data_IF_371716025178
#
_entry.id   IF_371716025178
#
_cell.length_a   1.000
_cell.length_b   1.000
_cell.length_c   1.000
_cell.angle_alpha   90.00
_cell.angle_beta   90.00
_cell.angle_gamma   90.00
#
_symmetry.space_group_name_H-M   'P 1'
#
loop_
_entity.id
_entity.type
_entity.pdbx_description
1 polymer ?
#
# COMPACT_ATOMS: atom_id res chain seq x y z
N UNK A 1 -17.90 -16.49 -10.43
CA UNK A 1 -16.67 -15.34 -10.50
C UNK A 1 -16.79 -14.73 -9.39
N UNK A 2 -15.72 -14.27 -8.39
CA UNK A 2 -15.51 -13.73 -7.22
C UNK A 2 -16.40 -12.27 -7.56
N UNK A 3 -17.30 -11.41 -7.18
CA UNK A 3 -17.55 -10.30 -7.61
C UNK A 3 -16.44 -9.18 -6.80
N UNK A 4 -15.48 -8.73 -7.46
CA UNK A 4 -14.58 -7.65 -6.36
C UNK A 4 -15.36 -6.41 -6.57
N UNK A 5 -16.35 -5.77 -7.11
CA UNK A 5 -16.98 -4.56 -6.79
C UNK A 5 -17.67 -4.52 -6.05
N UNK A 6 -18.58 -5.57 -5.65
CA UNK A 6 -19.43 -6.18 -3.91
C UNK A 6 -18.52 -6.25 -3.27
N UNK A 7 -16.80 -6.87 -3.07
CA UNK A 7 -16.42 -7.01 -2.14
C UNK A 7 -15.89 -5.68 -1.46
N UNK A 8 -15.27 -4.67 -2.67
CA UNK A 8 -15.09 -3.57 -1.97
C UNK A 8 -15.89 -2.95 -1.53
N UNK A 9 -17.10 -2.77 -1.81
CA UNK A 9 -18.31 -2.43 -1.02
C UNK A 9 -18.98 -2.26 -0.14
N UNK A 10 -18.69 -3.88 0.20
CA UNK A 10 -19.02 -4.73 1.73
C UNK A 10 -17.59 -4.55 2.56
N UNK A 11 -16.28 -4.40 2.39
CA UNK A 11 -15.30 -3.84 2.87
C UNK A 11 -15.50 -2.76 3.61
N UNK A 12 -15.98 -1.30 2.84
CA UNK A 12 -16.57 -0.27 3.28
C UNK A 12 -17.29 -0.20 4.27
N UNK A 13 -18.25 -0.87 4.39
CA UNK A 13 -19.71 -1.23 4.94
C UNK A 13 -19.22 -1.61 6.48
N UNK A 14 -18.39 -2.80 6.28
CA UNK A 14 -17.82 -3.36 7.56
C UNK A 14 -16.78 -2.62 8.41
N UNK A 15 -16.21 -1.36 7.42
CA UNK A 15 -15.15 -0.21 8.58
C UNK A 15 -14.03 0.31 7.47
N UNK A 16 -13.79 -0.73 6.55
CA UNK A 16 -12.02 -0.32 6.13
C UNK A 16 -12.76 1.02 5.79
N UNK A 17 -11.04 1.84 5.58
CA UNK A 17 -11.04 3.22 5.67
C UNK A 17 -11.02 3.67 4.39
N UNK A 18 -10.37 2.89 3.03
CA UNK A 18 -9.94 2.63 1.85
C UNK A 18 -10.24 1.28 1.34
N UNK A 19 -9.86 1.48 -0.02
CA UNK A 19 -9.81 0.12 -0.62
C UNK A 19 -8.70 0.22 -1.47
N UNK A 20 -7.56 -0.59 -1.66
CA UNK A 20 -6.52 -0.68 -2.45
C UNK A 20 -6.38 -1.67 -3.90
N UNK A 21 -6.41 -1.67 -4.77
CA UNK A 21 -6.41 -2.12 -5.62
C UNK A 21 -5.09 -2.68 -6.57
N UNK A 22 -4.70 -3.67 -6.98
CA UNK A 22 -3.19 -3.95 -7.81
C UNK A 22 -3.64 -4.69 -9.40
N UNK A 23 -4.60 -3.54 -10.23
CA UNK A 23 -4.69 -4.34 -11.54
C UNK A 23 -2.81 -4.67 -12.29
N UNK A 24 -2.36 -6.09 -12.39
CA UNK A 24 -1.26 -6.11 -12.93
C UNK A 24 -1.54 -6.01 -14.71
N UNK A 25 -0.17 -6.15 -14.92
CA UNK A 25 -0.28 -5.95 -16.46
C UNK A 25 -1.33 -7.35 -17.24
N UNK A 26 -1.56 -8.40 -16.00
CA UNK A 26 -1.86 -9.61 -17.41
C UNK A 26 -3.26 -9.89 -16.60
N UNK A 27 -3.55 -9.06 -15.43
CA UNK A 27 -4.99 -8.96 -14.76
C UNK A 27 -5.50 -9.98 -14.39
N UNK A 28 -4.66 -10.57 -13.78
CA UNK A 28 -4.95 -11.96 -13.00
C UNK A 28 -5.77 -12.00 -11.66
N UNK A 29 -5.73 -10.55 -11.13
CA UNK A 29 -6.44 -10.70 -9.98
C UNK A 29 -7.50 -9.79 -10.42
N UNK A 30 -7.26 -8.66 -10.36
CA UNK A 30 -8.34 -7.01 -10.54
C UNK A 30 -7.58 -6.88 -12.27
N UNK A 31 -8.94 -6.55 -12.86
CA UNK A 31 -8.92 -6.01 -14.43
C UNK A 31 -8.63 -4.69 -14.26
N UNK A 32 -8.77 -3.80 -15.30
CA UNK A 32 -9.18 -2.65 -15.54
C UNK A 32 -10.07 -2.47 -15.36
N UNK A 33 -10.98 -3.14 -15.90
CA UNK A 33 -12.70 -3.05 -16.06
C UNK A 33 -13.08 -2.70 -14.89
N UNK A 34 -12.02 -3.67 -13.35
CA UNK A 34 -12.70 -3.79 -12.20
C UNK A 34 -12.42 -2.33 -11.39
N UNK A 35 -10.98 -1.91 -12.36
CA UNK A 35 -10.68 -0.65 -11.33
C UNK A 35 -12.21 0.84 -11.67
N UNK A 36 -12.34 0.22 -12.86
CA UNK A 36 -13.01 1.40 -13.32
C UNK A 36 -14.45 1.41 -13.00
N UNK A 37 -14.95 -0.02 -12.51
CA UNK A 37 -16.13 -0.19 -11.98
C UNK A 37 -15.83 0.24 -10.30
N UNK A 38 -15.39 -0.15 -9.42
CA UNK A 38 -14.80 0.00 -8.30
C UNK A 38 -15.37 1.70 -7.93
N UNK A 39 -14.55 2.87 -8.74
CA UNK A 39 -14.37 3.74 -8.37
C UNK A 39 -15.42 4.53 -7.89
N UNK A 40 -16.59 4.53 -8.89
CA UNK A 40 -17.71 5.92 -8.70
C UNK A 40 -18.65 5.03 -7.41
N UNK A 41 -18.39 3.28 -6.90
CA UNK A 41 -18.98 2.90 -5.63
C UNK A 41 -18.30 3.03 -4.55
N UNK A 42 -17.24 3.11 -4.53
CA UNK A 42 -16.59 3.21 -3.11
C UNK A 42 -16.25 4.91 -2.48
N UNK A 43 -16.59 5.35 -1.33
CA UNK A 43 -16.83 6.40 -0.78
C UNK A 43 -16.15 6.76 0.15
N UNK A 44 -14.57 5.79 0.55
CA UNK A 44 -13.72 5.94 1.17
C UNK A 44 -12.33 6.32 0.12
N UNK A 45 -11.41 6.54 0.74
CA UNK A 45 -10.17 6.51 0.30
C UNK A 45 -9.95 5.31 -0.67
N UNK A 46 -9.74 5.52 -1.89
CA UNK A 46 -9.40 4.84 -3.08
C UNK A 46 -7.83 4.94 -3.90
N UNK A 47 -7.45 3.87 -3.67
CA UNK A 47 -5.80 3.77 -3.62
C UNK A 47 -5.40 2.32 -4.52
N UNK A 48 -4.96 2.81 -6.22
CA UNK A 48 -4.19 1.93 -7.00
C UNK A 48 -2.82 1.74 -7.00
N UNK A 49 -2.52 0.45 -6.56
CA UNK A 49 -0.70 -0.44 -7.04
C UNK A 49 -0.85 -0.72 -8.36
N UNK A 50 0.80 -0.44 -8.50
CA UNK A 50 1.25 -0.92 -9.50
C UNK A 50 2.76 0.07 -10.18
N UNK A 51 3.02 -0.58 -11.25
CA UNK A 51 4.16 -0.50 -11.94
C UNK A 51 4.04 1.16 -13.09
N UNK A 52 4.11 2.33 -12.73
CA UNK A 52 4.03 3.11 -13.63
C UNK A 52 4.24 2.92 -15.24
N UNK A 53 4.33 1.61 -15.73
CA UNK A 53 4.27 1.12 -17.55
C UNK A 53 3.01 2.40 -18.05
N UNK A 54 3.20 2.79 -19.34
CA UNK A 54 2.17 3.26 -19.96
C UNK A 54 0.75 3.00 -19.62
N UNK A 55 0.67 1.80 -20.17
CA UNK A 55 -1.02 1.24 -19.67
C UNK A 55 -1.73 1.32 -18.26
N UNK A 56 -0.63 1.48 -17.35
CA UNK A 56 -0.80 2.14 -16.18
C UNK A 56 -1.45 3.25 -15.85
N UNK A 57 -0.32 3.96 -16.36
CA UNK A 57 -0.14 5.56 -16.04
C UNK A 57 -1.85 6.04 -16.84
N UNK A 58 -2.01 5.40 -18.04
CA UNK A 58 -3.04 5.76 -18.87
C UNK A 58 -4.52 5.65 -17.99
N UNK A 59 -4.01 4.29 -16.80
CA UNK A 59 -5.49 3.95 -16.24
C UNK A 59 -5.67 4.81 -14.84
N UNK A 60 -4.49 5.09 -14.51
CA UNK A 60 -5.06 5.87 -13.27
C UNK A 60 -5.19 7.32 -13.77
N UNK A 61 -4.68 7.89 -14.49
CA UNK A 61 -5.29 9.42 -15.50
C UNK A 61 -6.35 9.55 -16.06
N UNK A 62 -7.48 8.27 -16.42
CA UNK A 62 -8.31 8.04 -16.48
C UNK A 62 -9.00 8.21 -15.08
N UNK A 63 -9.03 7.34 -14.39
CA UNK A 63 -9.76 6.84 -13.21
C UNK A 63 -10.09 8.23 -12.18
N UNK A 64 -8.30 8.51 -11.88
CA UNK A 64 -8.22 9.67 -10.87
C UNK A 64 -8.88 9.00 -9.57
N UNK A 65 -7.77 8.31 -9.12
CA UNK A 65 -7.82 7.72 -7.67
C UNK A 65 -7.23 8.78 -6.87
N UNK A 66 -8.02 8.57 -5.66
CA UNK A 66 -7.05 9.19 -4.46
C UNK A 66 -6.06 9.50 -4.27
N UNK A 67 -5.44 8.02 -4.16
CA UNK A 67 -3.92 7.67 -4.53
C UNK A 67 -3.10 6.86 -5.24
N UNK A 68 -2.49 6.90 -5.81
CA UNK A 68 -1.47 5.97 -6.40
C UNK A 68 -0.37 5.62 -5.76
N UNK A 69 0.01 3.93 -5.83
CA UNK A 69 0.89 3.56 -4.56
C UNK A 69 1.98 3.17 -6.23
N UNK A 70 3.09 3.62 -6.16
CA UNK A 70 4.03 3.19 -7.03
C UNK A 70 5.13 1.65 -6.86
N UNK A 71 5.20 1.05 -7.23
CA UNK A 71 5.85 -0.34 -6.97
C UNK A 71 6.70 -0.84 -8.40
N UNK A 72 7.71 -1.48 -8.27
CA UNK A 72 8.57 -2.02 -9.49
C UNK A 72 8.54 -3.44 -10.07
N UNK A 73 7.08 -3.26 -9.67
CA UNK A 73 6.91 -5.09 -9.96
C UNK A 73 7.39 -5.14 -11.37
N UNK A 74 8.10 -5.84 -11.75
CA UNK A 74 8.61 -6.54 -13.14
C UNK A 74 6.76 -6.98 -13.39
N UNK A 75 6.90 -7.40 -15.21
CA UNK A 75 5.84 -7.30 -15.80
C UNK A 75 5.42 -9.21 -15.24
N UNK A 76 6.46 -10.11 -14.89
CA UNK A 76 6.21 -11.49 -14.97
C UNK A 76 6.12 -11.74 -13.42
N UNK A 77 6.42 -10.73 -12.07
CA UNK A 77 6.75 -10.97 -10.96
C UNK A 77 5.12 -11.48 -10.23
N UNK A 78 5.34 -12.68 -9.67
CA UNK A 78 4.02 -13.26 -9.06
C UNK A 78 3.53 -12.63 -7.90
N UNK A 79 4.10 -11.73 -7.31
CA UNK A 79 3.82 -10.94 -5.53
C UNK A 79 5.20 -9.56 -5.82
N UNK A 80 4.87 -8.27 -5.43
CA UNK A 80 5.78 -7.22 -4.98
C UNK A 80 7.11 -7.77 -4.17
N UNK A 81 8.29 -7.85 -4.23
CA UNK A 81 9.23 -8.75 -3.47
C UNK A 81 10.33 -7.64 -3.46
N UNK A 82 10.36 -6.62 -3.88
CA UNK A 82 11.33 -5.20 -3.63
C UNK A 82 10.49 -4.08 -3.64
N UNK A 83 10.96 -2.63 -3.04
CA UNK A 83 11.11 -1.18 -3.02
C UNK A 83 11.86 -1.23 -4.19
N UNK A 84 11.34 0.06 -4.66
CA UNK A 84 12.03 0.99 -5.71
C UNK A 84 13.38 1.54 -5.19
N UNK A 85 14.31 1.21 -6.11
CA UNK A 85 15.52 2.15 -5.47
C UNK A 85 15.42 3.29 -6.01
N UNK A 86 15.33 4.35 -4.71
CA UNK A 86 14.00 6.11 -5.32
C UNK A 86 15.68 6.89 -6.32
N UNK A 87 16.96 6.33 -5.44
CA UNK A 87 18.06 7.02 -5.93
C UNK A 87 18.30 6.71 -7.22
N UNK A 88 18.55 5.67 -7.50
CA UNK A 88 18.88 5.17 -9.09
C UNK A 88 17.58 5.56 -10.02
N UNK A 89 16.55 5.44 -10.00
CA UNK A 89 15.47 5.91 -10.66
C UNK A 89 14.76 7.16 -10.37
N UNK A 90 15.32 7.96 -9.70
CA UNK A 90 15.27 9.28 -9.18
C UNK A 90 14.36 10.29 -10.61
N UNK A 91 14.92 10.21 -11.67
CA UNK A 91 14.56 11.15 -12.36
C UNK A 91 13.12 10.45 -12.90
N UNK A 92 13.08 9.24 -13.36
CA UNK A 92 11.98 8.80 -13.83
C UNK A 92 10.78 9.01 -12.84
N UNK A 93 10.69 8.26 -11.54
CA UNK A 93 9.81 8.60 -10.23
C UNK A 93 9.81 10.12 -10.37
N UNK A 94 10.43 11.11 -10.44
CA UNK A 94 10.17 12.27 -10.21
C UNK A 94 9.00 12.86 -11.38
N UNK A 95 9.22 12.35 -12.50
CA UNK A 95 8.40 12.52 -13.69
C UNK A 95 7.15 11.90 -13.56
N UNK A 96 6.90 10.71 -13.00
CA UNK A 96 5.81 10.17 -12.80
C UNK A 96 5.23 10.74 -11.49
N UNK A 97 5.82 11.51 -10.50
CA UNK A 97 5.03 11.95 -9.46
C UNK A 97 4.50 13.25 -9.83
N UNK A 98 5.29 14.38 -10.82
CA UNK A 98 4.96 15.46 -10.76
C UNK A 98 3.61 15.30 -11.97
N UNK A 99 3.60 14.24 -13.07
CA UNK A 99 2.33 13.89 -13.35
C UNK A 99 1.36 13.75 -12.80
N UNK A 100 1.32 12.54 -11.60
CA UNK A 100 -0.35 12.47 -10.98
C UNK A 100 -0.60 13.69 -10.06
N UNK A 101 0.25 14.72 -9.26
CA UNK A 101 0.26 16.11 -8.77
C UNK A 101 -0.60 16.57 -9.50
N UNK A 102 -0.32 16.81 -11.02
CA UNK A 102 -0.72 17.54 -11.93
C UNK A 102 -2.12 17.47 -12.21
N UNK A 103 -2.84 16.32 -11.68
CA UNK A 103 -3.92 15.84 -11.61
C UNK A 103 -4.82 15.58 -10.36
N UNK A 104 -3.88 15.97 -9.41
CA UNK A 104 -4.65 15.84 -8.06
C UNK A 104 -4.13 14.66 -7.38
N UNK A 105 -3.47 13.66 -7.90
CA UNK A 105 -3.80 12.30 -7.18
C UNK A 105 -2.37 12.51 -6.23
N UNK A 106 -2.94 11.88 -5.48
CA UNK A 106 -1.25 11.60 -4.16
C UNK A 106 -1.24 10.74 -4.29
N UNK A 107 0.91 11.02 -4.32
CA UNK A 107 1.60 9.81 -4.69
C UNK A 107 2.18 9.12 -3.53
N UNK A 108 2.14 7.69 -3.62
CA UNK A 108 2.99 6.73 -2.75
C UNK A 108 4.01 6.19 -3.35
N UNK A 109 5.44 5.62 -3.09
CA UNK A 109 6.19 4.97 -3.39
C UNK A 109 6.68 3.79 -2.52
N UNK A 110 6.52 2.54 -2.97
CA UNK A 110 6.91 1.83 -2.17
C UNK A 110 8.03 1.19 -2.25
N UNK A 111 8.89 1.46 -1.17
CA UNK A 111 10.41 1.11 -0.75
C UNK A 111 10.36 -0.08 0.35
N UNK A 112 11.74 -0.31 0.45
CA UNK A 112 12.46 -1.24 1.70
C UNK A 112 12.22 -0.15 2.96
N UNK A 113 12.79 -0.78 3.81
CA UNK A 113 12.97 -0.30 5.39
C UNK A 113 14.58 0.61 5.19
N UNK A 114 14.57 1.14 4.46
CA UNK A 114 16.04 1.84 4.39
C UNK A 114 15.35 3.17 4.54
N UNK A 115 15.97 4.36 5.45
CA UNK A 115 16.47 5.75 5.91
C UNK A 115 17.07 6.08 4.01
N UNK A 116 17.98 5.43 3.39
CA UNK A 116 18.37 6.54 2.22
C UNK A 116 17.19 5.77 1.07
N UNK A 117 16.40 4.90 0.84
CA UNK A 117 15.94 5.09 0.15
C UNK A 117 14.67 5.88 0.22
N UNK A 118 14.01 6.26 1.85
CA UNK A 118 13.02 6.96 1.80
C UNK A 118 13.07 8.71 1.53
N UNK A 119 14.82 9.00 1.69
CA UNK A 119 14.82 10.27 1.70
C UNK A 119 15.21 10.26 0.10
N UNK A 120 15.23 9.44 -0.69
CA UNK A 120 15.17 9.38 -2.25
C UNK A 120 13.93 9.75 -2.84
N UNK A 121 13.25 8.58 -2.27
CA UNK A 121 11.97 9.01 -2.31
C UNK A 121 10.69 10.32 -2.17
N UNK A 122 11.42 11.44 -0.76
CA UNK A 122 10.91 13.11 -0.42
C UNK A 122 11.80 13.18 -1.69
N UNK A 123 13.18 12.79 -2.50
CA UNK A 123 13.56 14.01 -3.28
C UNK A 123 12.89 13.69 -4.61
N UNK A 124 12.28 12.64 -5.40
CA UNK A 124 11.39 12.20 -6.01
C UNK A 124 9.89 13.58 -5.93
N UNK A 125 9.77 14.26 -4.96
CA UNK A 125 8.36 14.42 -4.82
C UNK A 125 7.03 13.71 -4.62
N UNK A 126 7.07 12.56 -4.15
CA UNK A 126 6.47 12.03 -3.66
C UNK A 126 5.51 12.90 -3.04
N UNK A 127 4.24 12.23 -1.93
CA UNK A 127 3.33 12.52 -0.97
C UNK A 127 3.69 11.66 0.41
N UNK A 128 4.14 10.46 -0.33
CA UNK A 128 3.91 9.19 1.04
C UNK A 128 4.63 8.58 0.64
N UNK A 129 5.51 7.10 1.57
CA UNK A 129 6.21 6.47 0.77
C UNK A 129 5.40 5.20 1.46
N UNK A 130 5.18 3.88 0.99
CA UNK A 130 4.90 2.59 1.82
C UNK A 130 5.81 1.55 1.77
N UNK A 131 5.94 1.35 3.57
CA UNK A 131 6.78 0.41 3.68
C UNK A 131 6.85 -1.20 3.34
N UNK A 132 7.54 -1.71 2.67
CA UNK A 132 7.42 -3.06 2.57
C UNK A 132 7.65 -4.12 3.60
N UNK A 133 7.34 -4.67 4.23
CA UNK A 133 6.91 -5.39 5.47
C UNK A 133 7.17 -6.62 5.62
N UNK A 134 7.19 -7.22 4.55
CA UNK A 134 7.47 -8.76 4.59
C UNK A 134 9.00 -9.11 5.09
N UNK A 135 9.93 -8.34 5.42
CA UNK A 135 10.99 -8.89 6.23
C UNK A 135 11.01 -8.59 7.54
N UNK A 136 9.91 -7.65 8.21
CA UNK A 136 9.14 -7.31 9.14
C UNK A 136 8.39 -8.77 9.51
N UNK A 137 7.12 -9.19 8.82
CA UNK A 137 6.74 -10.46 9.07
C UNK A 137 7.39 -11.35 9.05
N UNK A 138 8.33 -11.97 8.42
CA UNK A 138 9.10 -13.24 8.33
C UNK A 138 9.90 -13.13 9.52
N UNK A 139 10.37 -12.38 10.07
CA UNK A 139 11.39 -11.86 11.15
C UNK A 139 10.33 -12.15 12.39
N UNK A 140 9.60 -11.53 12.61
CA UNK A 140 8.44 -11.36 13.81
C UNK A 140 8.26 -11.85 14.68
N UNK A 141 7.84 -13.65 14.41
CA UNK A 141 7.98 -14.89 15.01
C UNK A 141 8.96 -14.92 15.67
N UNK A 142 10.52 -14.66 15.41
CA UNK A 142 11.40 -15.15 15.58
C UNK A 142 12.34 -13.59 16.39
N UNK A 143 12.39 -12.70 16.57
CA UNK A 143 12.16 -11.56 17.59
C UNK A 143 11.80 -10.07 16.27
N UNK A 144 10.87 -10.14 17.62
CA UNK A 144 10.11 -8.69 16.96
C UNK A 144 10.31 -8.16 17.21
N UNK A 145 11.64 -7.32 18.05
CA UNK A 145 12.33 -6.00 18.20
C UNK A 145 13.48 -5.96 17.08
N UNK A 146 13.97 -6.60 17.09
CA UNK A 146 15.16 -6.87 15.60
C UNK A 146 14.05 -6.71 14.43
N UNK A 147 13.12 -7.39 14.45
CA UNK A 147 11.87 -7.30 12.92
C UNK A 147 11.47 -5.64 12.76
N UNK A 148 11.18 -4.70 14.36
CA UNK A 148 10.69 -3.66 13.57
C UNK A 148 11.70 -2.63 13.40
N UNK A 149 13.27 -2.53 14.63
CA UNK A 149 13.93 -1.83 14.57
C UNK A 149 14.64 -0.53 12.92
N UNK A 150 14.26 -1.55 11.69
CA UNK A 150 14.36 -1.13 10.42
C UNK A 150 13.57 -0.29 10.25
N UNK A 151 12.27 -0.65 10.50
CA UNK A 151 11.10 0.15 10.10
C UNK A 151 10.75 1.18 10.68
N UNK A 152 11.38 1.23 12.34
CA UNK A 152 11.16 2.66 12.91
C UNK A 152 12.43 4.10 12.50
N UNK A 153 13.58 3.69 12.27
CA UNK A 153 14.58 4.18 11.35
C UNK A 153 14.19 4.69 9.90
N UNK A 154 13.55 3.83 9.16
CA UNK A 154 12.86 4.47 7.91
C UNK A 154 11.31 5.27 8.09
N UNK A 155 10.68 4.67 8.98
CA UNK A 155 9.42 5.97 9.36
C UNK A 155 10.01 7.08 10.28
N UNK A 156 10.73 7.36 10.80
CA UNK A 156 11.75 8.44 11.41
C UNK A 156 12.00 8.96 10.55
N UNK A 157 12.64 8.66 9.31
CA UNK A 157 13.19 9.34 8.04
C UNK A 157 12.24 9.93 7.48
N UNK A 158 10.73 9.06 7.06
CA UNK A 158 9.92 9.59 6.10
C UNK A 158 9.47 10.94 6.78
N UNK A 159 9.14 10.72 8.15
CA UNK A 159 8.72 11.70 9.51
C UNK A 159 9.40 13.28 9.16
N UNK A 160 10.79 13.27 9.49
CA UNK A 160 11.72 14.31 8.65
C UNK A 160 11.78 14.87 7.75
N UNK A 161 11.41 14.09 6.49
CA UNK A 161 11.15 14.31 5.34
C UNK A 161 10.05 15.26 4.65
N UNK A 162 8.71 14.87 5.93
CA UNK A 162 7.88 15.28 6.16
C UNK A 162 6.66 15.04 4.68
N UNK A 163 6.90 13.37 4.77
CA UNK A 163 5.91 12.30 4.14
C UNK A 163 5.36 11.95 5.16
N UNK A 164 3.87 11.53 4.41
CA UNK A 164 3.02 10.55 4.98
C UNK A 164 3.71 8.47 5.02
N UNK A 165 3.04 8.03 5.74
CA UNK A 165 3.59 7.16 5.77
C UNK A 165 2.74 5.68 5.55
N UNK A 166 2.99 4.97 4.92
CA UNK A 166 2.06 3.74 4.86
C UNK A 166 2.89 2.76 5.27
N UNK A 167 2.31 1.49 4.98
CA UNK A 167 2.75 0.11 5.71
C UNK A 167 2.43 -0.64 4.64
N UNK A 168 2.66 -1.89 4.11
CA UNK A 168 2.12 -2.88 3.17
C UNK A 168 2.87 -3.91 2.78
N UNK A 169 1.95 -5.57 2.64
CA UNK A 169 2.64 -6.44 2.43
C UNK A 169 2.99 -7.56 3.85
N UNK A 170 2.08 -8.67 3.77
CA UNK A 170 2.49 -9.97 4.90
C UNK A 170 2.29 -9.40 6.30
N UNK A 171 1.48 -8.21 6.28
CA UNK A 171 0.74 -7.67 7.86
C UNK A 171 -0.56 -8.47 7.79
N UNK A 172 -0.84 -8.68 9.56
CA UNK A 172 -1.41 -9.52 9.90
C UNK A 172 -2.03 -9.56 11.51
N UNK A 173 -2.70 -10.22 11.44
CA UNK A 173 -3.70 -10.06 13.14
C UNK A 173 -2.47 -10.45 13.98
N UNK A 174 -1.40 -10.85 13.94
CA UNK A 174 -0.16 -10.98 15.32
C UNK A 174 0.60 -10.39 15.05
N UNK A 175 0.84 -9.32 13.91
CA UNK A 175 1.80 -8.74 14.00
C UNK A 175 1.93 -7.01 14.07
N UNK A 176 0.46 -7.07 13.07
CA UNK A 176 -0.19 -5.48 12.80
C UNK A 176 0.08 -4.22 14.06
N UNK A 177 -0.87 -5.08 15.33
CA UNK A 177 -0.83 -3.88 16.43
C UNK A 177 0.88 -4.07 17.27
N UNK A 178 1.52 -4.68 16.72
CA UNK A 178 3.21 -4.37 17.11
C UNK A 178 3.41 -3.02 16.17
N UNK A 179 3.66 -3.58 14.75
CA UNK A 179 4.25 -2.36 14.04
C UNK A 179 3.23 -1.41 14.82
N UNK A 180 2.08 -0.96 14.35
CA UNK A 180 1.75 0.27 14.62
C UNK A 180 1.65 0.80 16.44
N UNK A 181 1.62 0.16 17.08
CA UNK A 181 2.36 0.44 18.54
C UNK A 181 3.82 1.15 18.47
N UNK A 182 4.37 0.51 17.39
CA UNK A 182 6.31 0.87 17.40
C UNK A 182 6.21 2.05 16.61
N UNK A 183 4.77 2.26 15.77
CA UNK A 183 5.43 3.64 14.94
C UNK A 183 3.63 4.27 14.77
N UNK A 184 3.37 4.89 15.55
CA UNK A 184 2.08 5.27 15.78
C UNK A 184 1.54 6.42 14.79
N UNK A 185 2.66 7.08 14.30
CA UNK A 185 2.53 7.84 12.62
C UNK A 185 2.23 7.42 11.84
N UNK A 186 1.72 5.82 11.78
CA UNK A 186 1.41 5.37 10.60
C UNK A 186 0.27 5.84 10.05
N UNK A 187 -0.03 6.50 9.18
CA UNK A 187 -0.96 6.87 8.40
C UNK A 187 -1.68 5.84 7.59
N UNK A 188 -1.69 5.12 7.16
CA UNK A 188 -2.14 4.18 6.41
C UNK A 188 -1.55 2.21 6.40
N UNK A 189 -2.27 1.45 6.00
CA UNK A 189 -1.95 -0.41 6.41
C UNK A 189 -2.73 -0.77 4.84
N UNK A 190 -2.18 -1.45 4.19
CA UNK A 190 -2.01 -2.25 2.85
C UNK A 190 -2.22 -3.30 3.25
N UNK A 191 -3.07 -4.62 3.51
CA UNK A 191 -3.36 -5.65 4.01
C UNK A 191 -4.02 -6.41 2.98
N UNK A 192 -3.94 -7.22 1.79
CA UNK A 192 -4.45 -8.74 1.22
C UNK A 192 -4.86 -10.01 1.45
N UNK A 193 -3.64 -11.00 1.45
CA UNK A 193 -3.56 -12.08 1.59
C UNK A 193 -4.35 -12.52 2.56
N UNK A 194 -3.43 -12.05 3.94
CA UNK A 194 -3.87 -12.10 5.24
C UNK A 194 -5.53 -12.02 5.98
N UNK A 195 -6.34 -11.08 5.08
CA UNK A 195 -7.85 -10.40 5.49
C UNK A 195 -8.05 -11.50 4.19
N UNK A 196 -8.09 -11.86 3.33
CA UNK A 196 -8.74 -13.02 2.68
C UNK A 196 -8.87 -14.36 3.50
N UNK A 197 -7.58 -15.00 4.16
CA UNK A 197 -7.41 -16.09 4.59
C UNK A 197 -7.94 -15.83 5.90
N UNK A 198 -7.97 -15.37 6.69
CA UNK A 198 -8.79 -14.98 7.87
C UNK A 198 -10.17 -15.10 7.34
N UNK A 199 -10.67 -14.28 6.19
CA UNK A 199 -12.09 -14.29 6.72
C UNK A 199 -12.91 -15.45 5.54
N UNK A 200 -11.73 -16.12 5.74
CA UNK A 200 -12.09 -17.79 5.19
C UNK A 200 -12.48 -18.92 6.03
N UNK A 201 -12.55 -18.28 7.16
CA UNK A 201 -12.78 -18.87 9.02
C UNK A 201 -13.33 -18.01 9.31
N UNK A 202 -13.35 -16.54 9.76
CA UNK A 202 -14.20 -15.48 10.36
C UNK A 202 -15.32 -14.66 9.86
N UNK A 203 -15.67 -15.02 8.18
CA UNK A 203 -16.26 -14.33 7.77
C UNK A 203 -15.72 -13.00 7.26
N UNK A 204 -15.89 -12.10 6.46
CA UNK A 204 -15.15 -10.76 6.06
C UNK A 204 -15.53 -9.77 6.78
N UNK A 205 -17.01 -9.60 7.64
CA UNK A 205 -17.16 -8.52 8.37
C UNK A 205 -16.32 -8.57 9.73
N UNK A 206 -16.60 -9.72 10.16
CA UNK A 206 -15.64 -10.17 11.48
C UNK A 206 -13.95 -9.81 11.35
N UNK A 207 -13.61 -10.35 10.24
CA UNK A 207 -12.31 -9.64 9.76
C UNK A 207 -11.89 -8.16 9.87
N UNK A 208 -12.52 -7.77 8.79
CA UNK A 208 -12.36 -6.30 8.85
C UNK A 208 -12.56 -5.70 10.51
N UNK A 209 -13.43 -5.96 11.16
CA UNK A 209 -13.33 -5.33 12.57
C UNK A 209 -12.19 -5.98 13.33
N UNK A 210 -11.66 -7.60 13.44
CA UNK A 210 -10.55 -7.87 13.84
C UNK A 210 -9.27 -6.55 13.48
N UNK A 211 -9.17 -6.43 12.27
CA UNK A 211 -8.09 -5.54 11.38
C UNK A 211 -8.10 -4.20 12.52
N UNK A 212 -9.03 -3.67 12.08
CA UNK A 212 -9.70 -2.43 12.60
C UNK A 212 -9.47 -2.21 14.21
N UNK A 213 -9.86 -3.16 15.20
CA UNK A 213 -9.20 -3.24 16.43
C UNK A 213 -7.83 -3.33 16.20
N UNK A 214 -6.87 -3.32 15.64
CA UNK A 214 -5.20 -3.48 16.15
C UNK A 214 -4.51 -2.18 15.31
N UNK A 215 -5.43 -1.26 14.72
CA UNK A 215 -4.83 0.12 14.17
C UNK A 215 -5.16 0.71 14.91
N UNK A 216 -6.62 0.99 15.79
CA UNK A 216 -7.47 2.11 16.38
C UNK A 216 -6.40 1.87 17.68
N UNK A 217 -4.91 2.31 17.86
CA UNK A 217 -4.33 2.46 19.03
C UNK A 217 -4.80 3.71 19.91
N UNK A 218 -5.54 3.68 20.89
CA UNK A 218 -5.44 4.99 21.92
C UNK A 218 -4.56 6.13 22.33
#
# INVERSE_FOLDING_TARGET
MPDVAKAAVDCETFGAEGITVHPRPDERHIRYSDVREIKPLVTTEFNIEGNPIPSFMDLVLEVIPDQVTLVPDAHNAITSNAGWDTIRHRDFLSEVCAEFRRHGIRTSIFVGADPAMVEGAALCGCDRVELYTEPYAELFPKDKDAAIAPFIKAAEKARECGLGLNAGHDLNLDNLGFFISSIPWTDEVSIGHAIVCDALYMGLEQTIKAYLSKVKIF
#
